data_IF_310328881264
#
_entry.id   IF_310328881264
#
_cell.length_a   1.000
_cell.length_b   1.000
_cell.length_c   1.000
_cell.angle_alpha   90.00
_cell.angle_beta   90.00
_cell.angle_gamma   90.00
#
_symmetry.space_group_name_H-M   'P 1'
#
loop_
_entity.id
_entity.type
_entity.pdbx_description
1 polymer ?
#
# COMPACT_ATOMS: atom_id res chain seq x y z
N UNK A 1 12.82 20.94 -41.56
CA UNK A 1 13.42 19.98 -42.68
C UNK A 1 14.59 21.18 -43.09
N UNK A 2 15.89 20.62 -41.97
CA UNK A 2 16.78 21.14 -42.68
C UNK A 2 17.96 19.76 -43.24
N UNK A 3 17.97 20.82 -44.78
CA UNK A 3 18.98 19.93 -45.59
C UNK A 3 18.08 18.82 -46.28
N UNK A 4 17.63 18.89 -47.44
CA UNK A 4 17.03 18.04 -47.76
C UNK A 4 18.40 17.29 -48.81
N UNK A 5 19.62 17.86 -49.54
CA UNK A 5 20.60 17.99 -50.20
C UNK A 5 20.96 16.44 -49.68
N UNK A 6 21.63 16.52 -48.12
CA UNK A 6 22.67 15.58 -47.31
C UNK A 6 21.58 14.19 -47.14
N UNK A 7 20.24 14.66 -47.06
CA UNK A 7 19.06 13.31 -46.88
C UNK A 7 19.22 12.39 -47.98
N UNK A 8 19.01 13.03 -49.41
CA UNK A 8 19.34 12.80 -50.87
C UNK A 8 20.61 11.61 -50.74
N UNK A 9 21.91 12.10 -50.17
CA UNK A 9 23.02 12.06 -50.55
C UNK A 9 23.77 10.52 -49.60
N UNK A 10 23.44 10.46 -48.82
CA UNK A 10 24.17 9.53 -48.19
C UNK A 10 23.00 7.96 -47.79
N UNK A 11 21.93 8.15 -48.25
CA UNK A 11 20.83 6.51 -47.57
C UNK A 11 19.99 6.41 -48.71
N UNK A 12 20.00 5.51 -49.55
CA UNK A 12 18.78 5.14 -50.51
C UNK A 12 17.63 5.01 -49.70
N UNK A 13 17.25 4.59 -48.42
CA UNK A 13 16.12 4.66 -47.85
C UNK A 13 16.58 5.12 -46.34
N UNK A 14 16.55 6.14 -46.39
CA UNK A 14 16.95 6.84 -44.91
C UNK A 14 15.40 6.66 -43.74
N UNK A 15 14.31 5.89 -44.15
CA UNK A 15 12.75 5.19 -43.49
C UNK A 15 13.61 3.92 -42.85
N UNK A 16 14.17 3.28 -43.78
CA UNK A 16 14.45 2.17 -42.64
C UNK A 16 15.68 2.45 -42.38
N UNK A 17 16.60 3.39 -42.01
CA UNK A 17 17.79 3.48 -41.44
C UNK A 17 16.97 3.99 -40.20
N UNK A 18 16.06 5.13 -40.14
CA UNK A 18 15.01 5.39 -39.17
C UNK A 18 14.61 4.11 -38.30
N UNK A 19 14.14 3.34 -38.92
CA UNK A 19 13.46 2.25 -38.08
C UNK A 19 14.23 1.27 -37.71
N UNK A 20 15.12 0.87 -38.27
CA UNK A 20 16.89 0.09 -37.35
C UNK A 20 16.99 1.13 -36.18
N UNK A 21 17.19 2.42 -36.51
CA UNK A 21 17.89 3.04 -35.08
C UNK A 21 16.90 2.89 -34.27
N UNK A 22 15.49 2.74 -34.42
CA UNK A 22 13.92 2.74 -33.83
C UNK A 22 14.27 1.43 -32.76
N UNK A 23 13.85 0.19 -33.60
CA UNK A 23 14.29 -1.01 -33.39
C UNK A 23 15.53 -1.46 -32.14
N UNK A 24 16.40 -0.60 -32.24
CA UNK A 24 17.32 -0.75 -31.53
C UNK A 24 17.95 -0.18 -30.16
N UNK A 25 17.37 1.02 -30.38
CA UNK A 25 17.12 1.96 -29.33
C UNK A 25 16.15 1.51 -27.97
N UNK A 26 14.59 0.98 -29.09
CA UNK A 26 13.54 0.11 -27.78
C UNK A 26 14.52 -1.48 -27.39
N UNK A 27 15.01 -2.01 -28.01
CA UNK A 27 15.61 -3.10 -27.76
C UNK A 27 16.94 -3.27 -26.05
N UNK A 28 17.70 -1.96 -26.26
CA UNK A 28 18.22 -0.93 -25.68
C UNK A 28 17.38 -0.74 -24.18
N UNK A 29 16.45 -0.02 -24.29
CA UNK A 29 15.68 0.24 -23.24
C UNK A 29 15.11 -0.68 -22.51
N UNK A 30 14.54 -1.73 -23.22
CA UNK A 30 13.61 -2.75 -22.85
C UNK A 30 14.84 -4.08 -22.06
N UNK A 31 16.16 -3.92 -22.14
CA UNK A 31 16.68 -4.84 -22.20
C UNK A 31 17.67 -4.46 -20.67
N UNK A 32 17.69 -3.26 -20.72
CA UNK A 32 18.17 -1.97 -19.03
C UNK A 32 17.08 -2.49 -17.83
N UNK A 33 15.60 -1.85 -18.31
CA UNK A 33 14.70 -1.74 -17.58
C UNK A 33 13.92 -3.16 -17.17
N UNK A 34 13.31 -3.08 -16.13
CA UNK A 34 12.21 -4.29 -15.36
C UNK A 34 10.75 -4.04 -16.23
N UNK A 35 10.34 -4.90 -16.63
CA UNK A 35 8.85 -5.12 -17.90
C UNK A 35 8.08 -4.06 -17.09
N UNK A 36 7.97 -4.39 -15.15
CA UNK A 36 6.84 -3.81 -14.66
C UNK A 36 7.25 -2.59 -14.57
N UNK A 37 8.70 -1.78 -14.54
CA UNK A 37 8.98 -0.35 -14.71
C UNK A 37 7.94 0.43 -16.59
N UNK A 38 8.22 -0.54 -16.93
CA UNK A 38 8.10 -0.24 -18.56
C UNK A 38 5.78 -0.13 -18.76
N UNK A 39 5.56 -0.62 -17.70
CA UNK A 39 4.03 -0.93 -17.51
C UNK A 39 3.51 0.34 -17.16
N UNK A 40 4.41 0.77 -16.24
CA UNK A 40 4.04 2.09 -14.92
C UNK A 40 4.06 3.02 -15.69
N UNK A 41 5.57 3.41 -16.17
CA UNK A 41 6.15 4.61 -16.94
C UNK A 41 6.32 4.63 -18.12
N UNK A 42 5.45 4.75 -18.78
CA UNK A 42 5.35 4.53 -20.01
C UNK A 42 5.46 5.89 -20.83
N UNK A 43 5.50 7.02 -20.56
CA UNK A 43 5.75 8.39 -20.82
C UNK A 43 7.20 8.78 -20.55
N UNK A 44 7.67 8.29 -19.24
CA UNK A 44 8.91 8.39 -19.24
C UNK A 44 9.94 7.58 -20.51
N UNK A 45 9.43 6.34 -20.54
CA UNK A 45 10.09 5.42 -21.75
C UNK A 45 10.10 6.27 -23.04
N UNK A 46 8.40 6.57 -23.25
CA UNK A 46 8.46 7.45 -24.22
C UNK A 46 9.66 8.96 -24.98
N UNK A 47 9.97 9.62 -23.83
CA UNK A 47 10.71 10.56 -23.55
C UNK A 47 12.19 9.75 -23.96
N UNK A 48 12.94 9.11 -22.89
CA UNK A 48 14.32 8.40 -23.48
C UNK A 48 14.03 7.86 -24.82
N UNK A 49 13.23 7.46 -25.89
CA UNK A 49 13.10 6.25 -26.15
C UNK A 49 12.85 7.52 -27.68
N UNK A 50 12.28 8.92 -27.74
CA UNK A 50 12.47 9.61 -28.38
C UNK A 50 14.02 10.70 -28.41
N UNK A 51 14.34 10.71 -27.05
CA UNK A 51 16.05 11.36 -26.86
C UNK A 51 17.31 10.52 -27.86
N UNK A 52 16.81 9.12 -27.54
CA UNK A 52 17.86 8.04 -28.08
C UNK A 52 17.94 8.05 -29.26
N UNK A 53 16.23 8.41 -30.16
CA UNK A 53 16.26 7.99 -31.85
C UNK A 53 16.63 8.88 -32.56
N UNK A 54 16.47 10.49 -31.70
CA UNK A 54 16.81 11.81 -32.66
C UNK A 54 17.88 12.08 -32.41
N UNK A 55 18.56 11.47 -31.35
CA UNK A 55 20.32 11.69 -31.52
C UNK A 55 21.29 10.58 -32.83
N UNK A 56 20.27 9.31 -33.21
CA UNK A 56 20.74 8.40 -33.74
C UNK A 56 20.40 9.19 -35.17
N UNK A 57 19.16 9.78 -35.07
CA UNK A 57 18.57 9.89 -36.64
C UNK A 57 19.22 11.82 -36.77
N UNK A 58 19.47 12.38 -35.85
CA UNK A 58 20.31 13.66 -36.49
C UNK A 58 21.14 13.81 -37.42
N UNK A 59 22.66 13.03 -37.81
CA UNK A 59 23.22 12.91 -38.82
C UNK A 59 22.63 12.55 -39.81
N UNK A 60 21.18 11.73 -40.42
CA UNK A 60 20.57 11.71 -41.53
C UNK A 60 20.14 13.21 -42.00
N UNK A 61 19.49 14.20 -41.01
CA UNK A 61 19.08 15.56 -41.52
C UNK A 61 17.68 14.85 -40.88
N UNK A 62 17.16 14.35 -39.97
CA UNK A 62 15.84 13.71 -39.43
C UNK A 62 15.93 14.01 -37.65
N UNK A 63 14.40 14.87 -37.73
CA UNK A 63 14.04 15.09 -36.46
C UNK A 63 13.25 14.29 -36.12
N UNK A 64 12.89 13.72 -34.71
CA UNK A 64 11.87 13.19 -33.99
C UNK A 64 11.13 14.30 -33.53
N UNK A 65 10.26 14.29 -33.63
CA UNK A 65 8.74 14.53 -32.56
C UNK A 65 8.38 14.37 -31.30
N UNK A 66 7.95 12.97 -31.49
CA UNK A 66 7.65 12.12 -30.63
C UNK A 66 7.69 10.53 -30.86
N UNK A 67 7.65 9.77 -30.03
CA UNK A 67 7.91 8.50 -30.15
C UNK A 67 6.29 8.08 -28.61
N UNK A 68 5.70 6.58 -29.00
CA UNK A 68 4.52 6.48 -28.32
C UNK A 68 5.07 5.19 -28.59
N UNK A 69 4.71 4.25 -27.12
CA UNK A 69 4.63 2.92 -27.31
C UNK A 69 3.01 2.24 -26.91
N UNK A 70 2.20 1.32 -28.14
CA UNK A 70 1.32 1.81 -28.86
C UNK A 70 0.79 -0.02 -27.11
N UNK A 71 1.03 -0.74 -28.21
CA UNK A 71 0.68 -2.75 -27.55
C UNK A 71 2.23 -2.99 -26.79
N UNK A 72 1.81 -3.28 -26.01
CA UNK A 72 3.04 -4.65 -25.67
C UNK A 72 2.25 -6.04 -25.22
N UNK A 73 2.41 -7.18 -26.17
CA UNK A 73 2.39 -8.28 -25.70
C UNK A 73 2.97 -8.68 -24.91
N UNK A 74 2.55 -9.54 -23.66
CA UNK A 74 3.21 -10.54 -22.73
C UNK A 74 2.80 -11.52 -22.65
N UNK A 75 3.93 -12.52 -22.65
CA UNK A 75 3.06 -13.99 -22.81
C UNK A 75 2.64 -14.68 -21.51
N UNK A 76 1.45 -15.15 -21.38
CA UNK A 76 1.08 -15.64 -20.38
C UNK A 76 1.42 -16.15 -19.15
N UNK A 77 2.82 -17.04 -19.65
CA UNK A 77 3.79 -17.88 -18.34
C UNK A 77 4.46 -16.51 -17.47
N UNK A 78 4.56 -15.07 -18.53
CA UNK A 78 5.62 -14.44 -17.69
C UNK A 78 4.59 -13.29 -16.54
N UNK A 79 3.04 -12.74 -17.34
CA UNK A 79 2.13 -12.51 -16.79
C UNK A 79 1.81 -13.21 -15.20
N UNK A 80 1.54 -14.65 -15.43
CA UNK A 80 1.52 -15.29 -14.32
C UNK A 80 2.31 -15.32 -13.04
N UNK A 81 3.34 -15.25 -13.92
CA UNK A 81 4.41 -14.91 -12.96
C UNK A 81 4.76 -13.73 -12.25
N UNK A 82 4.73 -12.38 -13.08
CA UNK A 82 4.61 -11.07 -12.74
C UNK A 82 3.28 -11.38 -11.65
N UNK A 83 2.59 -11.52 -11.29
CA UNK A 83 1.09 -11.40 -10.59
C UNK A 83 1.54 -12.10 -9.42
N UNK A 84 2.13 -13.00 -9.58
CA UNK A 84 2.59 -14.09 -8.06
C UNK A 84 3.48 -13.19 -7.16
N UNK A 85 4.59 -12.45 -8.03
CA UNK A 85 5.38 -11.60 -7.63
C UNK A 85 5.07 -10.16 -7.26
N UNK A 86 4.14 -9.71 -7.34
CA UNK A 86 3.55 -8.43 -7.32
C UNK A 86 2.58 -8.63 -6.13
N UNK A 87 2.01 -10.32 -5.98
CA UNK A 87 1.25 -10.18 -4.74
C UNK A 87 2.15 -10.44 -3.43
N UNK A 88 3.20 -11.17 -3.78
CA UNK A 88 4.01 -11.54 -2.41
C UNK A 88 5.09 -10.24 -2.29
N UNK A 89 5.06 -9.53 -3.11
CA UNK A 89 5.42 -8.19 -2.71
C UNK A 89 4.70 -7.42 -1.66
N UNK A 90 3.01 -6.89 -2.47
CA UNK A 90 2.25 -6.37 -2.09
C UNK A 90 2.03 -6.91 0.05
N UNK A 91 1.89 -8.26 -0.07
CA UNK A 91 1.70 -9.07 0.97
C UNK A 91 2.77 -8.95 1.88
N UNK A 92 4.45 -9.27 1.73
CA UNK A 92 5.41 -8.77 2.24
C UNK A 92 5.64 -6.59 3.05
N UNK A 93 4.92 -5.81 2.03
CA UNK A 93 4.94 -4.69 2.18
C UNK A 93 3.70 -4.36 3.54
N UNK A 94 2.68 -5.12 3.21
CA UNK A 94 1.82 -4.75 4.13
C UNK A 94 1.71 -6.04 5.24
N UNK A 95 3.36 -6.60 5.82
CA UNK A 95 3.24 -7.14 6.62
C UNK A 95 4.21 -5.62 7.35
N UNK A 96 5.35 -5.36 6.77
CA UNK A 96 5.80 -4.41 7.30
C UNK A 96 5.16 -3.19 7.98
N UNK A 97 4.08 -3.21 7.39
CA UNK A 97 3.63 -1.91 7.44
C UNK A 97 2.56 -1.66 8.95
N UNK A 98 2.17 -3.09 8.79
CA UNK A 98 1.24 -3.38 9.71
C UNK A 98 2.34 -3.68 10.92
N UNK A 99 3.61 -4.31 11.06
CA UNK A 99 4.76 -4.22 11.92
C UNK A 99 5.26 -3.23 12.73
N UNK A 100 5.80 -2.02 11.76
CA UNK A 100 6.02 -0.70 12.18
C UNK A 100 4.26 -0.42 12.63
N UNK A 101 3.67 0.05 12.20
CA UNK A 101 2.24 0.52 12.71
C UNK A 101 1.73 -0.28 14.29
N UNK A 102 2.39 -1.56 14.32
CA UNK A 102 2.31 -2.06 15.79
C UNK A 102 3.13 -1.35 16.56
N UNK A 103 4.40 -1.40 16.12
CA UNK A 103 5.43 -0.36 17.11
C UNK A 103 5.06 0.50 17.63
N UNK A 104 4.32 1.84 16.61
CA UNK A 104 4.46 2.83 16.94
C UNK A 104 3.03 3.05 17.76
N UNK A 105 2.13 2.38 17.55
CA UNK A 105 1.12 1.64 18.32
C UNK A 105 1.57 1.70 19.73
N UNK A 106 1.80 0.72 20.34
CA UNK A 106 2.75 0.03 21.83
C UNK A 106 3.78 1.28 21.97
N UNK A 107 4.96 2.76 21.25
CA UNK A 107 5.49 3.05 22.12
C UNK A 107 4.34 4.28 22.41
N UNK A 108 3.32 4.62 21.84
CA UNK A 108 2.17 5.44 21.72
C UNK A 108 1.52 5.46 23.32
N UNK A 109 1.39 4.06 23.57
CA UNK A 109 0.49 3.47 24.75
C UNK A 109 2.09 3.42 25.91
N UNK A 110 2.71 2.96 25.69
CA UNK A 110 3.76 3.23 26.82
C UNK A 110 3.92 4.39 27.27
N UNK A 111 3.93 5.36 26.29
CA UNK A 111 3.61 6.80 26.49
C UNK A 111 2.39 7.33 27.38
N UNK A 112 1.28 6.69 27.17
CA UNK A 112 -0.07 6.91 27.90
C UNK A 112 -0.17 6.50 29.00
N UNK A 113 0.53 4.98 29.10
CA UNK A 113 0.92 4.42 30.72
C UNK A 113 1.49 5.46 31.60
N UNK A 114 2.67 6.26 31.53
CA UNK A 114 3.35 6.67 31.86
C UNK A 114 2.33 8.00 32.78
N UNK A 115 1.33 8.37 32.11
CA UNK A 115 0.43 9.59 32.52
C UNK A 115 -0.54 9.09 33.39
N UNK A 116 -0.91 7.72 33.22
CA UNK A 116 -1.88 7.07 33.86
C UNK A 116 -1.33 5.93 35.33
N UNK A 117 0.08 5.97 35.34
CA UNK A 117 0.67 5.92 36.81
C UNK A 117 0.12 5.87 38.03
N UNK A 118 0.41 7.74 38.39
CA UNK A 118 -0.27 8.73 39.51
C UNK A 118 -1.44 9.58 39.11
N UNK A 119 -1.78 8.90 38.26
CA UNK A 119 -3.50 9.40 38.25
C UNK A 119 -4.84 8.15 38.08
N UNK A 120 -5.34 8.14 39.30
CA UNK A 120 -6.54 7.33 39.26
C UNK A 120 -7.68 7.70 38.68
N UNK A 121 -7.94 9.21 39.00
CA UNK A 121 -8.74 9.45 37.90
C UNK A 121 -9.01 9.61 36.57
N UNK A 122 -7.56 10.00 35.85
CA UNK A 122 -7.33 9.83 34.70
C UNK A 122 -7.72 8.29 34.18
N UNK A 123 -7.21 7.45 34.80
CA UNK A 123 -7.39 5.47 34.45
C UNK A 123 -8.99 5.52 34.73
N UNK A 124 -9.63 6.00 35.39
CA UNK A 124 -11.47 5.61 35.44
C UNK A 124 -12.08 6.52 34.61
N UNK A 125 -12.38 7.27 34.26
CA UNK A 125 -12.40 7.97 32.72
C UNK A 125 -11.92 7.48 31.51
N UNK A 126 -10.71 6.89 31.35
CA UNK A 126 -10.57 6.05 30.32
C UNK A 126 -11.51 4.67 30.50
N UNK A 127 -11.78 3.98 31.59
CA UNK A 127 -12.08 2.77 31.47
C UNK A 127 -13.67 3.49 31.31
N UNK A 128 -14.44 3.96 31.35
CA UNK A 128 -15.37 4.72 31.20
C UNK A 128 -15.86 5.31 29.58
N UNK A 129 -14.56 5.96 28.64
CA UNK A 129 -14.86 5.89 27.54
C UNK A 129 -14.11 4.77 27.11
N UNK A 130 -13.55 3.71 27.73
CA UNK A 130 -13.72 2.55 26.37
C UNK A 130 -15.01 1.69 27.09
N UNK A 131 -15.45 1.46 27.23
CA UNK A 131 -16.84 1.30 27.97
C UNK A 131 -18.21 2.12 27.08
N UNK A 132 -18.31 3.21 26.93
CA UNK A 132 -19.02 3.84 25.89
C UNK A 132 -18.49 3.99 24.58
N UNK A 133 -17.35 3.44 24.26
CA UNK A 133 -16.88 2.98 22.90
C UNK A 133 -16.96 1.90 22.36
N UNK A 134 -17.35 0.49 22.91
CA UNK A 134 -17.43 -0.57 23.01
C UNK A 134 -19.12 -0.40 23.10
N UNK A 135 -19.97 -0.31 23.66
CA UNK A 135 -21.24 0.20 23.85
C UNK A 135 -21.93 0.45 22.11
N UNK A 136 -20.74 1.73 21.56
CA UNK A 136 -21.10 2.24 20.30
C UNK A 136 -21.04 1.76 19.60
N UNK A 137 -20.13 0.77 19.40
CA UNK A 137 -20.32 0.14 17.82
C UNK A 137 -20.81 -1.41 17.79
N UNK A 138 -20.84 -2.10 18.74
CA UNK A 138 -22.16 -3.09 18.42
C UNK A 138 -22.42 -3.55 20.12
N UNK A 139 -23.75 -4.01 20.81
CA UNK A 139 -23.82 -4.39 21.62
C UNK A 139 -23.20 -5.97 22.11
N UNK A 140 -21.82 -5.92 22.44
CA UNK A 140 -20.82 -6.62 22.28
C UNK A 140 -20.75 -7.26 23.92
N UNK A 141 -20.76 -8.66 24.21
CA UNK A 141 -20.42 -9.35 25.47
C UNK A 141 -19.32 -8.85 25.85
N UNK A 142 -18.89 -7.63 27.19
CA UNK A 142 -18.52 -7.16 27.54
C UNK A 142 -17.88 -8.31 28.54
N UNK A 143 -16.65 -8.88 28.37
CA UNK A 143 -16.06 -9.76 29.41
C UNK A 143 -14.87 -9.01 30.38
N UNK A 144 -15.48 -8.99 31.91
CA UNK A 144 -14.78 -7.94 32.61
C UNK A 144 -13.88 -9.25 33.24
N UNK A 145 -12.54 -8.99 33.82
CA UNK A 145 -11.77 -9.67 34.52
C UNK A 145 -11.98 -9.93 35.67
N UNK A 146 -11.97 -11.00 36.23
CA UNK A 146 -12.79 -10.92 37.69
C UNK A 146 -11.94 -10.00 38.63
N UNK A 147 -10.68 -9.43 38.12
CA UNK A 147 -9.71 -8.88 38.98
C UNK A 147 -10.80 -7.05 39.57
N UNK A 148 -11.30 -7.06 38.46
CA UNK A 148 -12.22 -5.66 38.50
C UNK A 148 -13.49 -5.91 39.04
N UNK A 149 -14.17 -6.81 39.35
CA UNK A 149 -15.32 -7.24 39.78
C UNK A 149 -15.35 -7.44 41.56
N UNK A 150 -13.87 -7.72 41.82
CA UNK A 150 -12.96 -7.55 43.19
C UNK A 150 -13.02 -6.11 43.81
N UNK A 151 -12.80 -5.21 42.80
CA UNK A 151 -12.61 -3.97 43.14
C UNK A 151 -13.65 -3.03 43.24
N UNK A 152 -14.73 -3.66 43.01
CA UNK A 152 -16.00 -2.75 42.58
C UNK A 152 -17.07 -3.04 43.61
N UNK A 153 -16.60 -4.27 44.71
CA UNK A 153 -17.42 -4.93 45.73
C UNK A 153 -18.71 -5.49 45.31
N UNK A 154 -18.63 -5.61 43.71
CA UNK A 154 -20.26 -6.48 43.26
C UNK A 154 -20.09 -7.97 43.85
N UNK A 155 -19.13 -8.45 44.28
CA UNK A 155 -19.46 -9.73 44.95
C UNK A 155 -20.47 -9.73 46.22
N UNK A 156 -20.66 -8.65 46.71
CA UNK A 156 -20.90 -8.82 47.76
C UNK A 156 -22.64 -8.57 47.64
N UNK A 157 -22.87 -7.46 46.52
CA UNK A 157 -24.06 -7.33 45.85
C UNK A 157 -25.00 -8.34 45.56
N UNK A 158 -24.11 -9.20 44.92
CA UNK A 158 -25.17 -10.59 44.39
C UNK A 158 -25.26 -11.52 45.18
N UNK A 159 -24.67 -11.82 46.41
CA UNK A 159 -25.22 -12.47 47.43
C UNK A 159 -26.29 -12.18 48.40
N UNK A 160 -26.39 -10.25 48.63
CA UNK A 160 -27.53 -10.20 49.58
C UNK A 160 -28.64 -10.09 48.44
N UNK A 161 -28.73 -9.98 47.47
CA UNK A 161 -29.40 -10.17 46.61
C UNK A 161 -30.44 -11.54 46.62
N UNK A 162 -29.17 -12.67 46.38
CA UNK A 162 -29.72 -13.98 46.57
C UNK A 162 -30.45 -14.15 47.74
N UNK A 163 -29.90 -13.46 48.64
CA UNK A 163 -30.48 -13.96 50.21
C UNK A 163 -31.78 -13.16 50.52
N UNK A 164 -31.79 -11.97 49.97
CA UNK A 164 -33.44 -11.56 49.70
C UNK A 164 -34.59 -11.97 48.81
N UNK A 165 -34.49 -12.67 48.18
CA UNK A 165 -35.26 -13.47 47.15
C UNK A 165 -35.49 -14.91 48.00
N UNK A 166 -34.84 -15.37 48.77
CA UNK A 166 -35.29 -16.44 49.36
C UNK A 166 -35.75 -16.04 51.07
N UNK A 167 -36.50 -15.16 50.72
CA UNK A 167 -37.34 -14.98 52.50
C UNK A 167 -38.85 -14.25 52.07
N UNK A 168 -39.06 -14.29 50.58
CA UNK A 168 -40.59 -14.09 50.46
C UNK A 168 -41.71 -14.90 50.56
N UNK A 169 -42.52 -14.81 51.76
CA UNK A 169 -43.40 -15.78 51.99
C UNK A 169 -44.14 -16.24 50.65
N UNK A 170 -44.52 -17.17 50.49
CA UNK A 170 -45.07 -17.76 49.00
C UNK A 170 -46.50 -17.97 50.15
N UNK A 171 -47.19 -16.79 49.77
CA UNK A 171 -48.86 -17.01 49.90
C UNK A 171 -49.95 -17.68 49.13
N UNK A 172 -50.37 -18.26 49.64
CA UNK A 172 -51.93 -19.24 48.75
C UNK A 172 -51.31 -20.00 47.71
#
# INVERSE_FOLDING_TARGET
>A
MWDAEKAALEVEDYRAAVDWAAQTALRDIIGRMMLADILIGRSSIDQELQAVIDERTTPWGVTVQSVEIRDIVIPQDLEDAMSRQAQAERERQARVILGESEKQIADSFAEASKAYQDNPTALHLRAMNMLFEGLKEKGALVIVPSSAVDTMNLGGMSGMVSMAQNNLPKDS
#
